data_IF_827432651069
#
_entry.id   IF_827432651069
#
_cell.length_a   1.000
_cell.length_b   1.000
_cell.length_c   1.000
_cell.angle_alpha   90.00
_cell.angle_beta   90.00
_cell.angle_gamma   90.00
#
_symmetry.space_group_name_H-M   'P 1'
#
loop_
_entity.id
_entity.type
_entity.pdbx_description
1 polymer ?
#
# COMPACT_ATOMS: atom_id res chain seq x y z
N UNK A 1 -65.76 -6.80 16.41
CA UNK A 1 -64.44 -7.02 14.87
C UNK A 1 -63.74 -5.47 14.68
N UNK A 2 -62.64 -5.88 15.38
CA UNK A 2 -61.22 -5.21 15.32
C UNK A 2 -60.44 -5.21 14.57
N UNK A 3 -60.46 -4.67 13.17
CA UNK A 3 -59.04 -5.14 12.28
C UNK A 3 -57.95 -4.36 12.71
N UNK A 4 -56.94 -5.49 13.05
CA UNK A 4 -55.43 -4.95 13.61
C UNK A 4 -54.78 -4.92 11.94
N UNK A 5 -54.28 -3.88 11.14
CA UNK A 5 -53.56 -3.38 10.16
C UNK A 5 -52.44 -4.02 10.80
N UNK A 6 -51.86 -4.63 10.60
CA UNK A 6 -50.13 -4.88 11.15
C UNK A 6 -49.08 -4.27 10.02
N UNK A 7 -48.96 -3.25 10.23
CA UNK A 7 -48.36 -2.41 9.24
C UNK A 7 -47.09 -2.71 8.98
N UNK A 8 -46.43 -3.31 8.12
CA UNK A 8 -45.08 -4.10 8.14
C UNK A 8 -44.50 -3.04 7.07
N UNK A 9 -43.53 -2.83 7.82
CA UNK A 9 -42.62 -1.78 7.38
C UNK A 9 -41.20 -2.17 6.68
N UNK A 10 -41.22 -2.50 5.46
CA UNK A 10 -40.09 -3.30 4.89
C UNK A 10 -38.72 -2.53 5.50
N UNK A 11 -37.73 -3.01 5.55
CA UNK A 11 -36.84 -2.79 5.83
C UNK A 11 -35.99 -1.96 4.63
N UNK A 12 -35.97 -1.12 4.92
CA UNK A 12 -35.33 -0.25 3.93
C UNK A 12 -33.68 -0.54 3.62
N UNK A 13 -33.68 -1.23 2.32
CA UNK A 13 -32.54 -2.06 1.71
C UNK A 13 -31.61 -0.53 1.25
N UNK A 14 -30.67 0.00 2.67
CA UNK A 14 -29.71 0.75 2.27
C UNK A 14 -28.48 0.28 1.00
N UNK A 15 -29.30 0.69 -0.43
CA UNK A 15 -28.48 0.43 -1.07
C UNK A 15 -27.05 0.56 -1.39
N UNK A 16 -25.93 -0.34 -1.83
CA UNK A 16 -25.06 -0.51 -1.11
C UNK A 16 -24.45 0.87 -1.85
N UNK A 17 -23.61 1.91 -1.34
CA UNK A 17 -22.81 3.08 -1.44
C UNK A 17 -22.11 2.57 -2.18
N UNK A 18 -21.82 3.09 -3.61
CA UNK A 18 -20.65 2.74 -4.34
C UNK A 18 -19.55 3.23 -4.26
N UNK A 19 -18.34 2.25 -4.47
CA UNK A 19 -17.03 3.27 -3.58
C UNK A 19 -16.35 3.90 -4.58
N UNK A 20 -16.25 4.94 -3.73
CA UNK A 20 -15.20 6.08 -4.19
C UNK A 20 -13.78 6.27 -4.09
N UNK A 21 -13.32 5.46 -5.48
CA UNK A 21 -11.97 4.96 -5.18
C UNK A 21 -10.96 6.16 -5.92
N UNK A 22 -9.99 6.12 -5.59
CA UNK A 22 -8.50 7.27 -6.23
C UNK A 22 -7.46 6.01 -6.31
N UNK A 23 -6.78 6.37 -7.59
CA UNK A 23 -5.47 5.77 -7.92
C UNK A 23 -4.54 6.47 -7.92
N UNK A 24 -3.31 6.66 -7.38
CA UNK A 24 -2.33 7.12 -7.37
C UNK A 24 -1.02 6.06 -7.57
N UNK A 25 -0.62 6.85 -8.65
CA UNK A 25 0.31 5.65 -9.47
C UNK A 25 1.00 6.97 -10.30
N UNK A 26 2.44 7.17 -10.74
CA UNK A 26 3.26 7.56 -11.71
C UNK A 26 3.16 7.99 -12.86
N UNK A 27 2.80 6.35 -12.95
CA UNK A 27 2.54 5.51 -14.86
C UNK A 27 0.74 5.76 -15.06
N UNK A 28 0.80 6.87 -16.08
CA UNK A 28 -0.15 7.05 -16.63
C UNK A 28 -0.77 5.77 -17.13
N UNK A 29 -0.58 4.76 -17.89
CA UNK A 29 -0.47 3.63 -18.62
C UNK A 29 -1.10 2.83 -17.47
N UNK A 30 -0.91 2.61 -15.99
CA UNK A 30 -0.81 1.79 -15.21
C UNK A 30 -2.46 2.50 -14.46
N UNK A 31 -2.33 4.09 -14.54
CA UNK A 31 -3.37 4.10 -13.69
C UNK A 31 -4.95 4.05 -14.74
N UNK A 32 -4.72 4.24 -16.43
CA UNK A 32 -6.00 4.44 -17.15
C UNK A 32 -5.98 2.69 -17.54
N UNK A 33 -4.97 1.64 -16.80
CA UNK A 33 -5.29 0.32 -17.15
C UNK A 33 -6.57 0.10 -15.92
N UNK A 34 -5.84 0.25 -15.08
CA UNK A 34 -6.82 -0.25 -13.66
C UNK A 34 -8.13 0.25 -13.81
N UNK A 35 -7.94 1.64 -14.07
CA UNK A 35 -9.61 2.12 -13.97
C UNK A 35 -10.30 1.58 -15.21
N UNK A 36 -10.01 1.07 -16.40
CA UNK A 36 -10.66 0.80 -17.41
C UNK A 36 -10.87 -1.00 -16.63
N UNK A 37 -9.77 -1.68 -15.82
CA UNK A 37 -10.63 -2.94 -15.78
C UNK A 37 -11.52 -3.00 -14.43
N UNK A 38 -11.51 -1.78 -12.97
CA UNK A 38 -12.65 -1.53 -12.66
C UNK A 38 -13.78 -1.30 -13.17
N UNK A 39 -13.88 -0.35 -14.27
CA UNK A 39 -15.26 0.03 -14.72
C UNK A 39 -15.66 -1.35 -15.59
N UNK A 40 -14.64 -1.72 -16.30
CA UNK A 40 -15.07 -2.83 -17.14
C UNK A 40 -15.69 -4.43 -16.69
N UNK A 41 -15.14 -4.90 -15.33
CA UNK A 41 -15.23 -5.58 -15.24
C UNK A 41 -15.97 -5.75 -13.78
N UNK A 42 -16.06 -4.52 -12.74
CA UNK A 42 -16.73 -4.21 -11.39
C UNK A 42 -17.66 -3.37 -11.60
N UNK A 43 -17.90 -2.74 -12.37
CA UNK A 43 -18.82 -1.52 -13.17
C UNK A 43 -18.88 -0.19 -11.89
N UNK A 44 -17.94 0.27 -11.42
CA UNK A 44 -17.73 1.18 -10.97
C UNK A 44 -17.08 2.19 -11.68
N UNK A 45 -17.64 3.37 -11.64
CA UNK A 45 -17.23 4.53 -12.29
C UNK A 45 -17.02 5.81 -11.59
N UNK A 46 -17.13 6.26 -10.08
CA UNK A 46 -16.39 6.79 -9.71
C UNK A 46 -14.90 6.59 -9.22
N UNK A 47 -13.72 6.85 -9.94
CA UNK A 47 -12.52 6.64 -10.12
C UNK A 47 -12.26 7.81 -10.56
N UNK A 48 -10.89 8.87 -9.11
CA UNK A 48 -9.74 9.59 -9.31
C UNK A 48 -8.70 9.43 -9.91
N UNK A 49 -7.82 9.65 -10.32
CA UNK A 49 -6.79 9.48 -10.74
C UNK A 49 -5.85 10.47 -10.37
N UNK A 50 -4.57 10.22 -9.52
CA UNK A 50 -3.31 11.35 -9.29
C UNK A 50 -1.84 10.35 -9.49
N UNK A 51 -1.12 11.87 -9.36
CA UNK A 51 0.17 10.69 -10.03
C UNK A 51 1.32 11.24 -9.06
N UNK A 52 1.33 12.27 -7.86
CA UNK A 52 2.04 13.10 -6.83
C UNK A 52 1.55 12.50 -5.43
N UNK A 53 2.32 12.73 -4.74
CA UNK A 53 1.45 12.79 -2.98
C UNK A 53 1.12 13.91 -2.88
N UNK A 54 1.56 14.86 -3.80
CA UNK A 54 0.90 16.32 -3.20
C UNK A 54 -0.51 16.32 -3.69
N UNK A 55 -0.64 15.51 -4.72
CA UNK A 55 -2.14 15.91 -5.90
C UNK A 55 -2.85 14.83 -4.61
N UNK A 56 -2.56 13.43 -4.44
CA UNK A 56 -2.78 12.65 -3.34
C UNK A 56 -3.53 13.48 -2.29
N UNK A 57 -2.79 14.16 -1.89
CA UNK A 57 -3.44 14.94 -0.17
C UNK A 57 -4.31 15.70 -0.56
N UNK A 58 -3.84 16.49 -1.70
CA UNK A 58 -4.95 17.83 -1.98
C UNK A 58 -6.61 16.80 -2.25
N UNK A 59 -6.42 15.99 -3.12
CA UNK A 59 -7.99 15.13 -3.09
C UNK A 59 -8.48 14.48 -1.77
N UNK A 60 -7.85 13.97 -1.25
CA UNK A 60 -8.39 13.47 -0.04
C UNK A 60 -9.02 14.30 0.67
N UNK A 61 -7.95 15.92 1.17
CA UNK A 61 -8.92 16.99 1.56
C UNK A 61 -10.49 16.99 0.76
N UNK A 62 -10.07 17.29 -0.37
CA UNK A 62 -11.76 17.91 -1.06
C UNK A 62 -13.02 16.69 -0.94
N UNK A 63 -12.84 15.83 -1.27
CA UNK A 63 -13.74 14.43 -1.04
C UNK A 63 -13.17 12.67 -0.23
N UNK A 64 -14.18 12.75 -0.03
CA UNK A 64 -14.35 11.72 0.71
C UNK A 64 -14.60 10.47 0.00
N UNK A 65 -13.24 9.59 -0.43
CA UNK A 65 -12.70 8.51 -0.59
C UNK A 65 -12.59 7.23 0.17
N UNK A 66 -13.51 6.20 -0.61
CA UNK A 66 -13.60 4.99 0.22
C UNK A 66 -12.21 3.66 0.23
N UNK A 67 -11.59 4.27 -0.91
CA UNK A 67 -10.85 3.39 -1.51
C UNK A 67 -9.58 4.08 -2.21
N UNK A 68 -8.61 3.51 -1.79
CA UNK A 68 -6.84 4.67 -2.31
C UNK A 68 -6.28 2.95 -2.75
N UNK A 69 -6.09 2.69 -4.48
CA UNK A 69 -5.15 2.25 -4.86
C UNK A 69 -3.99 3.13 -5.42
N UNK A 70 -2.55 2.50 -4.02
CA UNK A 70 -1.19 3.29 -4.05
C UNK A 70 0.13 2.53 -4.33
N UNK A 71 0.45 3.28 -5.73
CA UNK A 71 1.79 2.61 -5.71
C UNK A 71 2.86 3.41 -4.44
N UNK A 72 3.67 2.80 -4.02
CA UNK A 72 4.59 3.22 -3.33
C UNK A 72 5.55 4.34 -3.58
N UNK A 73 6.22 4.52 -4.94
CA UNK A 73 6.85 5.30 -5.63
C UNK A 73 6.13 6.16 -6.26
N UNK A 74 6.09 8.01 -6.21
CA UNK A 74 5.34 8.82 -6.78
C UNK A 74 6.28 9.76 -7.96
N UNK A 75 5.66 10.92 -8.89
CA UNK A 75 6.55 11.48 -9.09
C UNK A 75 7.07 12.11 -8.35
N UNK A 76 7.07 13.16 -6.73
CA UNK A 76 7.12 13.57 -6.07
C UNK A 76 8.02 13.12 -4.97
N UNK A 77 7.61 11.65 -4.98
CA UNK A 77 8.15 10.82 -3.84
C UNK A 77 7.63 9.33 -3.23
N UNK A 78 8.61 9.40 -2.19
CA UNK A 78 8.00 7.93 -1.29
C UNK A 78 6.07 8.17 -0.46
N UNK A 79 5.49 7.47 -0.90
CA UNK A 79 4.48 7.26 -0.20
C UNK A 79 4.12 6.98 0.97
N UNK A 80 5.17 6.10 1.22
CA UNK A 80 5.31 5.41 3.00
C UNK A 80 5.75 6.76 3.96
N UNK A 81 5.89 7.63 3.18
CA UNK A 81 6.44 8.65 4.44
C UNK A 81 4.73 9.49 4.57
N UNK A 82 3.97 9.11 4.16
CA UNK A 82 2.48 9.99 3.90
C UNK A 82 1.50 8.76 4.48
N UNK A 83 1.77 7.68 4.27
CA UNK A 83 0.56 6.85 4.61
C UNK A 83 0.66 7.00 6.49
N UNK A 84 1.63 7.16 7.11
CA UNK A 84 0.96 7.06 8.85
C UNK A 84 0.25 8.71 9.20
N UNK A 85 0.32 9.64 8.04
CA UNK A 85 -0.58 10.82 8.31
C UNK A 85 -2.05 10.09 7.46
N UNK A 86 -2.04 10.03 6.49
CA UNK A 86 -3.11 9.32 5.83
C UNK A 86 -3.95 8.29 6.37
N UNK A 87 -3.47 7.23 7.50
CA UNK A 87 -3.90 6.34 8.46
C UNK A 87 -4.41 7.17 9.35
N UNK A 88 -3.84 8.34 10.00
CA UNK A 88 -4.07 8.97 11.47
C UNK A 88 -5.34 9.45 10.68
N UNK A 89 -5.52 10.09 9.50
CA UNK A 89 -6.44 11.55 9.04
C UNK A 89 -7.67 10.33 8.93
N UNK A 90 -7.58 9.43 8.16
CA UNK A 90 -8.91 8.81 7.36
C UNK A 90 -8.36 7.55 7.70
N UNK A 91 -8.96 6.83 8.67
CA UNK A 91 -8.71 5.50 9.51
C UNK A 91 -9.51 4.72 8.44
N UNK A 92 -11.06 4.73 8.40
CA UNK A 92 -11.52 4.19 7.35
C UNK A 92 -11.65 3.92 6.35
N UNK A 93 -10.47 4.80 5.31
CA UNK A 93 -9.61 4.72 3.97
C UNK A 93 -9.28 2.89 3.69
N UNK A 94 -10.06 2.37 3.04
CA UNK A 94 -9.13 0.97 2.46
C UNK A 94 -8.07 1.23 1.70
N UNK A 95 -7.17 0.52 1.74
CA UNK A 95 -5.70 0.66 1.09
C UNK A 95 -5.19 -0.59 0.09
N UNK A 96 -4.92 -0.50 -1.02
CA UNK A 96 -4.49 -1.51 -1.66
C UNK A 96 -3.10 -0.70 -2.09
N UNK A 97 -1.73 -1.73 -1.77
CA UNK A 97 -0.79 -0.97 -2.56
C UNK A 97 -0.43 -1.88 -3.68
N UNK A 98 -0.21 -1.42 -4.35
CA UNK A 98 0.00 -1.71 -6.13
C UNK A 98 1.11 -1.23 -6.55
N UNK A 99 2.35 -1.97 -6.21
CA UNK A 99 3.52 -1.47 -6.53
C UNK A 99 4.73 -2.63 -7.16
N UNK A 100 5.85 -2.09 -7.96
CA UNK A 100 6.89 -2.90 -7.96
C UNK A 100 7.69 -3.51 -7.11
N UNK A 101 7.84 -2.61 -6.02
CA UNK A 101 8.57 -2.83 -4.47
C UNK A 101 7.81 -4.42 -3.99
N UNK A 102 8.72 -5.43 -3.61
CA UNK A 102 9.17 -6.80 -3.05
C UNK A 102 7.46 -6.84 -1.88
N UNK A 103 6.68 -7.64 -1.97
CA UNK A 103 6.12 -7.58 -0.96
C UNK A 103 5.95 -8.03 0.17
N UNK A 104 7.63 -9.06 0.25
CA UNK A 104 7.72 -9.36 1.55
C UNK A 104 8.77 -8.89 2.23
N UNK A 105 9.45 -7.62 1.60
CA UNK A 105 9.73 -6.70 2.18
C UNK A 105 8.56 -5.55 3.07
N UNK A 106 8.05 -4.96 1.98
CA UNK A 106 6.67 -4.05 2.47
C UNK A 106 5.74 -4.25 2.74
N UNK A 107 5.00 -5.60 2.26
CA UNK A 107 3.27 -6.16 2.79
C UNK A 107 3.89 -5.96 4.25
N UNK A 108 4.60 -6.61 5.01
CA UNK A 108 4.70 -7.01 6.40
C UNK A 108 4.72 -5.83 7.16
N UNK A 109 5.96 -4.90 7.03
CA UNK A 109 5.64 -3.39 7.69
C UNK A 109 4.66 -2.61 7.21
N UNK A 110 3.75 -2.73 6.42
CA UNK A 110 2.89 -1.91 5.94
C UNK A 110 1.32 -2.26 6.24
N UNK A 111 1.23 -3.80 7.45
CA UNK A 111 0.43 -4.09 7.99
C UNK A 111 0.17 -3.20 9.28
N UNK A 112 0.89 -3.01 9.87
CA UNK A 112 1.24 -1.94 11.30
C UNK A 112 0.29 -0.74 11.09
N UNK A 113 0.39 -0.25 9.70
CA UNK A 113 -0.56 0.96 9.37
C UNK A 113 -2.37 0.33 8.84
N UNK A 114 -2.07 -1.26 9.25
CA UNK A 114 -3.76 -1.43 9.03
C UNK A 114 -4.07 -1.68 7.24
N UNK A 115 -3.14 -1.51 6.43
CA UNK A 115 -2.66 -2.61 5.15
C UNK A 115 -2.47 -3.43 4.91
N UNK A 116 -4.02 -4.08 4.73
CA UNK A 116 -4.00 -5.98 4.74
C UNK A 116 -3.54 -6.22 2.52
N UNK A 117 -3.90 -5.16 2.09
CA UNK A 117 -4.01 -5.60 0.49
C UNK A 117 -2.81 -4.98 -0.39
N UNK A 118 -2.11 -5.81 -0.52
CA UNK A 118 -0.28 -5.57 -1.40
C UNK A 118 -0.40 -6.38 -2.33
N UNK A 119 -0.42 -6.26 -3.66
CA UNK A 119 -0.19 -6.82 -5.02
C UNK A 119 1.03 -6.06 -6.11
N UNK A 120 1.71 -6.99 -6.16
CA UNK A 120 2.76 -6.72 -7.18
C UNK A 120 2.27 -6.19 -8.37
N UNK A 121 3.16 -5.17 -8.73
CA UNK A 121 2.70 -5.14 -10.68
C UNK A 121 3.24 -6.01 -11.34
N UNK A 122 4.17 -6.94 -10.82
CA UNK A 122 4.22 -7.61 -12.14
C UNK A 122 3.51 -9.37 -12.31
N UNK A 123 2.70 -9.41 -11.30
CA UNK A 123 1.22 -10.62 -11.57
C UNK A 123 0.31 -10.44 -12.46
N UNK A 124 0.14 -11.63 -13.10
CA UNK A 124 -0.87 -11.61 -14.61
C UNK A 124 -1.94 -10.76 -13.88
N UNK A 125 -3.00 -10.20 -15.18
CA UNK A 125 -4.11 -9.73 -15.41
C UNK A 125 -4.92 -10.18 -14.31
N UNK A 126 -5.31 -11.61 -14.00
CA UNK A 126 -6.50 -12.30 -14.23
C UNK A 126 -6.41 -12.41 -12.56
N UNK A 127 -4.84 -12.12 -11.51
CA UNK A 127 -4.72 -12.41 -10.42
C UNK A 127 -4.88 -10.49 -9.44
N UNK A 128 -4.41 -9.53 -10.76
CA UNK A 128 -5.02 -8.16 -10.38
C UNK A 128 -6.43 -8.20 -10.10
N UNK A 129 -7.31 -8.70 -11.38
CA UNK A 129 -8.63 -8.42 -11.44
C UNK A 129 -9.59 -9.21 -9.68
N UNK A 130 -8.91 -10.56 -9.33
CA UNK A 130 -9.62 -11.08 -8.11
C UNK A 130 -9.09 -10.43 -7.06
N UNK A 131 -7.62 -9.42 -7.33
CA UNK A 131 -7.77 -8.98 -5.61
C UNK A 131 -8.40 -7.51 -5.61
N UNK A 132 -8.49 -6.98 -6.89
CA UNK A 132 -9.52 -5.73 -6.97
C UNK A 132 -10.87 -6.14 -6.59
N UNK A 133 -11.45 -7.09 -6.65
CA UNK A 133 -12.97 -7.16 -6.77
C UNK A 133 -12.79 -7.55 -5.18
N UNK A 134 -11.70 -8.29 -4.77
CA UNK A 134 -12.36 -8.70 -3.28
C UNK A 134 -12.09 -7.28 -2.33
N UNK A 135 -10.78 -6.60 -2.67
CA UNK A 135 -10.91 -5.27 -2.04
C UNK A 135 -12.18 -4.61 -2.12
N UNK A 136 -12.37 -3.84 -3.48
CA UNK A 136 -14.02 -3.01 -3.99
C UNK A 136 -15.05 -3.64 -3.09
N UNK A 137 -15.16 -4.84 -2.91
CA UNK A 137 -16.33 -5.46 -2.21
C UNK A 137 -16.16 -5.27 -1.08
N UNK A 138 -15.13 -5.06 -0.11
CA UNK A 138 -14.54 -4.74 1.62
C UNK A 138 -14.26 -6.31 1.89
N UNK A 139 -14.21 -7.23 0.75
CA UNK A 139 -14.14 -8.89 1.81
C UNK A 139 -12.66 -8.93 2.41
N UNK A 140 -13.13 -9.77 3.53
CA UNK A 140 -11.40 -9.36 4.26
C UNK A 140 -10.98 -10.57 3.58
N UNK A 141 -9.29 -10.33 3.37
CA UNK A 141 -8.19 -11.50 2.69
C UNK A 141 -8.64 -12.40 4.13
N UNK A 142 -9.15 -13.52 3.19
CA UNK A 142 -8.46 -14.78 4.31
C UNK A 142 -6.76 -14.91 4.38
N UNK A 143 -6.69 -14.89 5.39
CA UNK A 143 -4.79 -15.22 5.62
C UNK A 143 -4.41 -16.01 4.88
N UNK A 144 -4.25 -15.88 3.58
CA UNK A 144 -3.32 -16.60 2.97
C UNK A 144 -2.34 -17.26 3.64
N UNK A 145 -2.10 -18.90 4.56
CA UNK A 145 -1.02 -18.76 5.21
C UNK A 145 0.08 -18.80 4.72
N UNK A 146 0.33 -17.43 4.42
CA UNK A 146 2.24 -16.97 4.52
C UNK A 146 2.27 -16.96 6.39
N UNK A 147 2.66 -17.99 6.82
CA UNK A 147 3.00 -17.55 8.25
C UNK A 147 3.96 -16.40 8.40
N UNK A 148 3.44 -15.70 8.96
CA UNK A 148 4.64 -14.60 9.39
C UNK A 148 5.81 -15.90 9.67
N UNK A 149 6.98 -15.48 9.33
CA UNK A 149 8.14 -15.88 10.08
C UNK A 149 8.12 -15.20 11.47
N UNK A 150 7.96 -15.87 12.57
CA UNK A 150 7.81 -15.04 13.78
C UNK A 150 8.99 -14.27 13.98
N UNK A 151 9.98 -14.45 13.15
CA UNK A 151 11.79 -13.92 13.47
C UNK A 151 11.79 -13.30 11.87
N UNK A 152 11.01 -12.73 11.25
CA UNK A 152 11.60 -12.04 10.30
C UNK A 152 12.40 -10.58 10.79
N UNK A 153 13.36 -10.08 10.97
CA UNK A 153 13.86 -8.73 11.64
C UNK A 153 13.53 -8.07 10.48
N UNK A 154 13.19 -8.04 9.34
CA UNK A 154 12.97 -6.61 8.20
C UNK A 154 11.53 -6.78 8.95
N UNK A 155 10.83 -7.09 9.39
CA UNK A 155 9.47 -6.67 9.97
C UNK A 155 9.22 -5.66 10.95
N UNK A 156 10.53 -5.10 11.61
CA UNK A 156 10.73 -3.94 12.72
C UNK A 156 11.36 -2.86 11.96
N UNK A 157 11.41 -3.18 10.49
CA UNK A 157 11.40 -1.66 10.22
C UNK A 157 10.85 -0.55 9.58
N UNK A 158 10.73 0.64 9.99
CA UNK A 158 10.28 1.76 9.67
C UNK A 158 9.76 1.98 8.09
N UNK A 159 9.22 2.73 7.52
CA UNK A 159 8.86 2.60 5.77
C UNK A 159 9.96 3.19 5.40
N UNK A 160 10.40 4.34 6.06
CA UNK A 160 12.27 5.40 5.65
C UNK A 160 13.70 3.91 5.66
N UNK A 161 13.40 3.37 6.87
CA UNK A 161 14.38 1.98 7.02
C UNK A 161 14.20 1.51 5.68
N UNK A 162 12.81 0.75 5.00
CA UNK A 162 12.81 0.31 3.89
C UNK A 162 13.03 0.45 2.56
N UNK A 163 12.96 1.70 2.57
CA UNK A 163 13.84 2.56 1.33
C UNK A 163 15.07 2.39 1.11
N UNK A 164 15.57 2.71 2.19
CA UNK A 164 17.03 2.58 2.43
C UNK A 164 17.39 1.01 2.09
N UNK A 165 16.78 0.22 2.67
CA UNK A 165 17.47 -1.05 2.41
C UNK A 165 17.01 -1.63 1.08
N UNK A 166 16.34 -1.20 0.33
CA UNK A 166 16.05 -1.29 -0.64
C UNK A 166 17.17 -1.15 -1.87
N UNK A 167 17.36 0.00 -1.51
CA UNK A 167 18.71 0.93 -2.20
C UNK A 167 19.47 -0.05 -1.83
N UNK A 168 20.55 -0.29 -0.51
CA UNK A 168 21.59 -1.21 0.02
C UNK A 168 21.60 -2.47 -0.83
N UNK A 169 20.34 -3.07 -0.52
CA UNK A 169 20.11 -4.73 -1.32
C UNK A 169 20.99 -4.78 -2.91
N UNK A 170 20.39 -3.50 -3.41
CA UNK A 170 20.71 -2.72 -4.90
C UNK A 170 22.26 -2.12 -4.90
N UNK A 171 22.88 -2.83 -4.02
CA UNK A 171 24.33 -2.03 -4.00
C UNK A 171 24.79 -0.48 -4.36
N UNK A 172 23.84 0.10 -3.94
CA UNK A 172 23.43 1.39 -3.92
C UNK A 172 24.57 2.26 -2.73
N UNK A 173 25.40 3.50 -2.93
CA UNK A 173 25.86 3.99 -1.68
C UNK A 173 25.30 4.74 -1.42
N UNK A 174 26.09 5.45 -0.06
CA UNK A 174 25.42 6.43 0.70
C UNK A 174 24.52 7.97 -0.18
N UNK A 175 25.84 8.08 -0.84
CA UNK A 175 25.50 9.59 -1.83
C UNK A 175 24.83 9.25 -2.93
N UNK A 176 24.62 7.87 -3.43
CA UNK A 176 23.17 7.81 -4.25
C UNK A 176 22.14 7.49 -3.46
N UNK A 177 21.80 6.54 -2.43
CA UNK A 177 21.07 7.23 -2.21
C UNK A 177 20.45 8.49 -1.55
N UNK A 178 21.19 8.90 -1.02
CA UNK A 178 21.15 10.29 -0.71
C UNK A 178 20.16 11.53 -1.75
N UNK A 179 21.02 11.17 -2.78
CA UNK A 179 20.69 11.54 -4.69
C UNK A 179 18.80 11.24 -4.81
N UNK A 180 18.82 9.68 -4.71
CA UNK A 180 17.83 9.08 -5.33
C UNK A 180 16.48 9.46 -4.05
N UNK A 181 16.23 9.80 -2.86
CA UNK A 181 15.63 9.96 -2.25
C UNK A 181 15.42 11.47 -1.20
N UNK A 182 15.93 12.33 -2.10
CA UNK A 182 15.93 13.72 -1.35
C UNK A 182 17.03 13.79 -0.15
N UNK A 183 17.61 13.14 0.15
CA UNK A 183 18.27 13.28 1.98
C UNK A 183 19.61 13.61 1.98
N UNK A 184 19.95 14.26 3.05
CA UNK A 184 21.11 14.56 3.50
C UNK A 184 21.71 13.12 3.75
N UNK A 185 23.17 12.80 3.38
CA UNK A 185 24.33 11.53 3.46
C UNK A 185 23.89 11.13 5.06
N UNK A 186 23.93 12.47 6.14
CA UNK A 186 23.77 11.82 7.69
C UNK A 186 22.87 11.24 7.76
N UNK A 187 21.68 11.61 7.10
CA UNK A 187 20.46 11.12 7.48
C UNK A 187 20.22 9.79 6.64
N UNK A 188 21.28 9.44 5.92
CA UNK A 188 21.07 7.79 5.18
C UNK A 188 21.88 7.13 6.05
N UNK A 189 23.00 7.74 6.19
CA UNK A 189 24.12 7.04 7.30
C UNK A 189 23.15 6.79 8.68
N UNK A 190 22.41 7.46 9.19
CA UNK A 190 21.73 7.01 10.73
C UNK A 190 20.59 6.29 10.22
N UNK A 191 19.82 5.93 8.92
CA UNK A 191 18.85 5.01 9.15
C UNK A 191 19.58 3.85 8.73
N UNK A 192 21.24 3.85 7.89
CA UNK A 192 21.89 2.38 7.57
C UNK A 192 21.90 1.77 8.90
N UNK A 193 22.37 2.67 9.80
CA UNK A 193 22.65 2.34 11.39
C UNK A 193 21.83 1.35 11.99
N UNK A 194 20.68 2.12 11.85
CA UNK A 194 19.15 1.74 12.47
C UNK A 194 18.55 0.40 12.00
N UNK A 195 18.93 -0.03 10.81
CA UNK A 195 18.84 -0.92 9.91
C UNK A 195 19.65 -2.02 9.90
N UNK A 196 20.95 -2.00 10.41
CA UNK A 196 22.25 -2.95 10.82
C UNK A 196 21.45 -3.37 12.13
N UNK A 197 21.18 -2.20 13.37
CA UNK A 197 20.53 -2.41 14.87
C UNK A 197 19.28 -3.60 15.02
N UNK A 198 18.50 -3.41 14.02
CA UNK A 198 17.21 -3.66 13.91
C UNK A 198 17.15 -5.48 13.36
N UNK A 199 18.08 -5.41 11.95
CA UNK A 199 18.30 -6.11 11.65
C UNK A 199 19.13 -7.63 12.14
N UNK A 200 19.84 -6.92 13.66
CA UNK A 200 20.99 -8.09 13.75
C UNK A 200 22.13 -7.88 13.18
N UNK A 201 22.07 -7.24 11.72
CA UNK A 201 23.33 -7.65 10.63
C UNK A 201 24.55 -6.56 11.06
N UNK A 202 26.19 -6.58 11.71
CA UNK A 202 27.28 -6.34 11.62
C UNK A 202 27.60 -5.39 10.55
N UNK A 203 27.53 -5.61 9.40
CA UNK A 203 27.98 -5.45 8.09
C UNK A 203 26.72 -5.77 6.96
N UNK A 204 27.22 -5.07 5.81
CA UNK A 204 26.52 -5.39 4.33
C UNK A 204 26.29 -6.95 4.06
N UNK A 205 27.54 -7.90 4.17
CA UNK A 205 27.30 -8.75 3.69
C UNK A 205 26.21 -9.97 4.70
N UNK A 206 26.33 -9.78 5.55
CA UNK A 206 25.69 -10.31 6.55
C UNK A 206 24.05 -9.61 6.41
N UNK A 207 23.82 -8.65 5.89
CA UNK A 207 22.82 -7.68 6.04
C UNK A 207 21.88 -8.59 4.27
N UNK A 208 22.65 -8.96 3.21
CA UNK A 208 22.42 -9.50 2.39
C UNK A 208 22.28 -10.90 2.38
N UNK A 209 22.49 -11.51 3.46
CA UNK A 209 22.96 -12.97 3.44
C UNK A 209 21.53 -13.49 4.40
N UNK A 210 20.99 -12.06 5.05
CA UNK A 210 19.84 -12.00 5.76
C UNK A 210 18.83 -12.06 4.75
N UNK A 211 18.68 -11.33 3.89
CA UNK A 211 17.73 -10.37 2.80
C UNK A 211 17.78 -11.82 1.93
N UNK A 212 18.52 -12.59 1.72
CA UNK A 212 18.54 -14.08 1.10
C UNK A 212 17.86 -14.68 1.19
N UNK A 213 17.79 -14.78 2.42
CA UNK A 213 17.48 -15.95 3.86
C UNK A 213 16.03 -16.00 4.22
N UNK A 214 15.13 -14.62 4.11
CA UNK A 214 13.93 -13.69 4.42
C UNK A 214 13.22 -13.41 3.02
N UNK A 215 14.05 -14.07 1.49
CA UNK A 215 13.61 -13.58 0.41
C UNK A 215 12.99 -12.36 -0.17
N UNK A 216 14.00 -11.68 0.95
CA UNK A 216 13.98 -10.03 0.49
C UNK A 216 14.48 -9.46 -0.40
#
# INVERSE_FOLDING_TARGET
MENSLVNHAEPIRKTPMQPAIIIADDHSMIRKGLKLHIQLNLGFTNIEEVASCHELMRELIKKKYTHLILDIILTDGSTLEIIPNIRRVYPELQILVFSMQPAEIYGEALKQYGIQYYLSKTVGDEEIIQVLQKFLQNETLQKRNNTPHPDNPFSSLAPRELEILHYLLKGAGTKEIAEALNLKMNTVSTLKTRIYEKTNAGNMKELMELATLYNV
#
